data_IF_687962968874
#
_entry.id   IF_687962968874
#
_cell.length_a   1.000
_cell.length_b   1.000
_cell.length_c   1.000
_cell.angle_alpha   90.00
_cell.angle_beta   90.00
_cell.angle_gamma   90.00
#
_symmetry.space_group_name_H-M   'P 1'
#
loop_
_entity.id
_entity.type
_entity.pdbx_description
1 polymer ?
#
# COMPACT_ATOMS: atom_id res chain seq x y z
N UNK A 1 16.56 12.15 -11.73
CA UNK A 1 15.47 13.01 -12.66
C UNK A 1 14.71 11.74 -13.59
N UNK A 2 13.38 11.75 -12.99
CA UNK A 2 12.77 10.92 -14.22
C UNK A 2 12.36 11.29 -15.57
N UNK A 3 12.74 10.96 -16.65
CA UNK A 3 12.57 11.02 -18.23
C UNK A 3 11.14 11.61 -18.41
N UNK A 4 10.77 12.41 -19.14
CA UNK A 4 9.60 12.71 -19.55
C UNK A 4 8.40 11.73 -19.49
N UNK A 5 8.78 10.56 -20.43
CA UNK A 5 7.81 9.77 -20.31
C UNK A 5 7.66 8.73 -19.31
N UNK A 6 8.66 8.08 -18.11
CA UNK A 6 8.68 7.57 -17.07
C UNK A 6 7.64 8.29 -15.82
N UNK A 7 7.80 9.74 -16.02
CA UNK A 7 7.18 10.58 -15.95
C UNK A 7 5.42 10.39 -15.65
N UNK A 8 5.41 10.32 -17.38
CA UNK A 8 3.92 9.79 -17.83
C UNK A 8 3.06 8.80 -17.33
N UNK A 9 4.28 7.50 -17.68
CA UNK A 9 3.97 6.05 -17.09
C UNK A 9 3.27 6.02 -15.27
N UNK A 10 4.24 6.78 -14.40
CA UNK A 10 3.72 7.50 -13.38
C UNK A 10 2.65 8.27 -13.31
N UNK A 11 2.10 8.48 -14.10
CA UNK A 11 0.44 9.49 -13.94
C UNK A 11 -0.27 8.45 -14.18
N UNK A 12 0.01 7.04 -14.89
CA UNK A 12 -1.14 6.44 -15.20
C UNK A 12 -1.42 5.25 -14.19
N UNK A 13 -0.25 4.78 -13.92
CA UNK A 13 -0.19 3.78 -12.41
C UNK A 13 -0.76 4.22 -11.40
N UNK A 14 -0.36 5.82 -11.30
CA UNK A 14 -1.25 6.45 -10.08
C UNK A 14 -2.51 6.47 -10.07
N UNK A 15 -3.10 7.14 -11.04
CA UNK A 15 -4.47 7.22 -11.54
C UNK A 15 -5.17 5.59 -11.92
N UNK A 16 -4.22 4.49 -11.88
CA UNK A 16 -4.87 2.91 -11.76
C UNK A 16 -5.06 2.49 -10.52
N UNK A 17 -4.32 2.83 -9.49
CA UNK A 17 -4.19 2.32 -8.22
C UNK A 17 -4.93 3.47 -7.43
N UNK A 18 -5.26 4.87 -8.08
CA UNK A 18 -6.08 5.25 -7.37
C UNK A 18 -7.62 4.69 -7.33
N UNK A 19 -7.94 4.82 -8.58
CA UNK A 19 -9.39 3.66 -9.03
C UNK A 19 -9.51 2.78 -8.29
N UNK A 20 -8.69 1.46 -8.41
CA UNK A 20 -8.87 0.52 -7.45
C UNK A 20 -9.43 0.82 -5.90
N UNK A 21 -8.62 1.37 -5.28
CA UNK A 21 -8.94 2.45 -4.40
C UNK A 21 -10.38 2.79 -4.32
N UNK A 22 -10.57 3.49 -5.27
CA UNK A 22 -12.30 4.28 -5.48
C UNK A 22 -13.74 3.30 -5.66
N UNK A 23 -12.91 2.55 -6.41
CA UNK A 23 -14.01 0.90 -6.36
C UNK A 23 -14.29 0.58 -5.33
N UNK A 24 -13.16 0.41 -4.17
CA UNK A 24 -13.52 -0.37 -2.89
C UNK A 24 -14.10 1.41 -1.79
N UNK A 25 -14.84 1.97 -2.04
CA UNK A 25 -15.35 3.05 -1.50
C UNK A 25 -16.82 3.09 -1.74
N UNK A 26 -17.77 3.15 -0.94
CA UNK A 26 -19.21 3.55 -0.81
C UNK A 26 -19.40 4.85 -2.54
N UNK A 27 -19.80 4.98 -2.75
CA UNK A 27 -20.31 6.13 -4.00
C UNK A 27 -20.46 7.09 -2.90
N UNK A 28 -21.71 7.16 -2.16
CA UNK A 28 -22.09 8.25 -1.26
C UNK A 28 -21.05 8.96 -0.76
N UNK A 29 -20.21 7.94 -0.21
CA UNK A 29 -18.39 8.48 0.87
C UNK A 29 -17.61 9.40 -0.11
N UNK A 30 -17.63 9.03 -1.58
CA UNK A 30 -16.65 9.66 -2.65
C UNK A 30 -17.25 11.24 -2.93
N UNK A 31 -18.75 11.13 -3.38
CA UNK A 31 -19.89 12.36 -3.42
C UNK A 31 -19.75 13.20 -2.21
N UNK A 32 -19.54 12.93 -1.24
CA UNK A 32 -19.81 13.53 -0.01
C UNK A 32 -17.76 13.86 -0.18
N UNK A 33 -17.13 14.32 -0.25
CA UNK A 33 -15.55 14.31 -0.75
C UNK A 33 -14.77 13.65 0.01
N UNK A 34 -15.00 12.59 0.06
CA UNK A 34 -13.44 11.44 -0.02
C UNK A 34 -13.20 11.38 -0.86
N UNK A 35 -11.51 11.77 -0.69
CA UNK A 35 -10.39 11.88 -1.62
C UNK A 35 -8.94 11.16 -1.08
N UNK A 36 -8.87 10.19 -2.30
CA UNK A 36 -7.55 8.98 -2.53
C UNK A 36 -6.35 9.49 -3.32
N UNK A 37 -5.41 9.82 -2.44
CA UNK A 37 -3.81 10.00 -3.00
C UNK A 37 -3.48 8.93 -2.88
N UNK A 38 -2.53 8.12 -4.12
CA UNK A 38 -1.78 7.19 -4.16
C UNK A 38 0.05 8.02 -4.24
N UNK A 39 1.07 7.50 -3.72
CA UNK A 39 2.51 7.94 -4.08
C UNK A 39 3.21 6.98 -3.97
N UNK A 40 4.33 6.80 -5.22
CA UNK A 40 5.46 6.39 -4.51
C UNK A 40 6.29 6.82 -3.53
N UNK A 41 7.09 5.92 -2.96
CA UNK A 41 7.80 6.14 -1.79
C UNK A 41 9.07 5.36 -1.76
N UNK A 42 10.55 6.46 -1.74
CA UNK A 42 11.32 5.71 -1.45
C UNK A 42 12.15 5.37 0.07
N UNK A 43 12.50 3.87 -0.24
CA UNK A 43 13.63 3.91 1.30
C UNK A 43 14.93 5.13 1.15
N UNK A 44 14.86 5.72 2.52
CA UNK A 44 16.01 6.49 2.29
C UNK A 44 17.31 6.35 2.76
N UNK A 45 17.48 5.20 3.95
CA UNK A 45 18.57 4.49 4.41
C UNK A 45 18.97 3.27 3.07
N UNK A 46 20.57 3.61 3.54
CA UNK A 46 21.19 2.86 2.85
C UNK A 46 21.70 1.28 3.65
N UNK A 47 21.51 1.18 1.61
CA UNK A 47 21.19 -0.97 1.51
C UNK A 47 19.79 -0.84 1.73
N UNK A 48 18.53 -0.10 1.74
CA UNK A 48 17.49 -0.23 1.69
C UNK A 48 16.30 -0.22 0.38
N UNK A 49 15.98 -1.37 0.26
CA UNK A 49 15.18 -1.51 -1.89
C UNK A 49 14.09 -2.12 -0.87
N UNK A 50 12.65 -1.59 -0.93
CA UNK A 50 11.87 -1.18 -1.80
C UNK A 50 11.45 -0.33 -2.29
N UNK A 51 10.82 0.04 -3.58
CA UNK A 51 10.20 1.32 -3.73
C UNK A 51 8.58 0.98 -3.31
N UNK A 52 8.06 1.50 -2.06
CA UNK A 52 6.69 1.40 -1.97
C UNK A 52 5.52 1.86 -2.22
N UNK A 53 4.50 1.74 -2.31
CA UNK A 53 2.86 2.69 -2.78
C UNK A 53 1.86 2.81 -1.36
N UNK A 54 2.47 4.31 -1.19
CA UNK A 54 1.87 4.80 0.07
C UNK A 54 0.70 5.06 -0.73
N UNK A 55 -1.30 4.23 0.34
CA UNK A 55 -1.82 5.17 -0.14
C UNK A 55 -2.79 5.85 0.70
N UNK A 56 -3.29 6.77 0.39
CA UNK A 56 -3.79 7.91 1.82
C UNK A 56 -5.35 8.15 1.74
N UNK A 57 -6.57 7.81 2.53
CA UNK A 57 -7.72 7.91 2.11
C UNK A 57 -8.25 9.21 2.85
N UNK A 58 -8.40 10.49 2.42
CA UNK A 58 -8.75 11.45 3.60
C UNK A 58 -10.53 11.83 3.26
N UNK A 59 -11.10 11.44 4.78
CA UNK A 59 -12.17 11.62 5.06
C UNK A 59 -12.36 12.95 5.14
N UNK A 60 -13.97 13.76 4.02
CA UNK A 60 -14.46 15.35 5.23
C UNK A 60 -14.63 15.04 6.43
N UNK A 61 -14.58 16.53 7.38
CA UNK A 61 -15.15 16.24 8.51
C UNK A 61 -16.92 16.53 8.74
N UNK A 62 -17.27 15.34 8.49
CA UNK A 62 -19.07 15.85 8.65
C UNK A 62 -19.79 14.89 10.39
N UNK A 63 -19.07 14.35 11.00
CA UNK A 63 -19.83 14.40 12.42
C UNK A 63 -20.19 12.99 12.16
N UNK A 64 -20.12 12.59 11.86
CA UNK A 64 -20.76 10.68 11.18
C UNK A 64 -20.04 10.01 10.16
N UNK A 65 -20.08 8.43 11.22
CA UNK A 65 -18.74 7.67 10.01
C UNK A 65 -19.34 7.55 8.76
N UNK A 66 -18.72 7.98 7.85
CA UNK A 66 -19.06 7.61 6.56
C UNK A 66 -18.98 6.18 5.57
N UNK A 67 -18.08 5.67 6.66
CA UNK A 67 -17.72 3.81 6.41
C UNK A 67 -17.92 3.60 7.93
N UNK A 68 -18.48 2.38 7.96
CA UNK A 68 -19.05 1.94 9.28
C UNK A 68 -18.05 1.00 9.87
N UNK A 69 -17.63 1.28 11.22
CA UNK A 69 -16.49 0.46 11.50
C UNK A 69 -15.35 0.83 10.76
N UNK A 70 -15.23 2.06 10.34
CA UNK A 70 -14.10 2.67 10.34
C UNK A 70 -13.88 4.36 10.78
N UNK A 71 -13.38 4.40 12.21
CA UNK A 71 -13.75 5.57 13.01
C UNK A 71 -12.83 6.97 12.37
N UNK A 72 -11.84 6.71 11.29
CA UNK A 72 -10.90 7.35 10.53
C UNK A 72 -11.94 8.47 9.70
N UNK A 73 -12.96 7.38 9.55
CA UNK A 73 -14.04 8.15 8.25
C UNK A 73 -15.06 9.61 8.75
N UNK A 74 -14.86 9.33 10.18
CA UNK A 74 -15.54 10.69 11.01
C UNK A 74 -14.80 12.11 10.93
N UNK A 75 -14.28 12.44 9.62
CA UNK A 75 -13.27 13.53 9.72
C UNK A 75 -11.68 13.11 9.92
N UNK A 76 -10.77 12.62 9.00
CA UNK A 76 -9.47 12.29 9.03
C UNK A 76 -8.61 11.06 8.15
N UNK A 77 -7.85 10.58 8.42
CA UNK A 77 -7.14 10.08 7.06
C UNK A 77 -6.64 8.84 7.42
N UNK A 78 -6.99 7.79 6.50
CA UNK A 78 -6.73 6.07 6.48
C UNK A 78 -5.01 6.17 5.89
N UNK A 79 -4.41 5.93 6.07
CA UNK A 79 -3.39 5.45 5.67
C UNK A 79 -2.57 4.07 5.53
N UNK A 80 -1.99 3.59 4.45
CA UNK A 80 -1.93 1.90 4.17
C UNK A 80 -0.69 2.33 3.26
N UNK A 81 0.01 1.31 3.30
CA UNK A 81 1.43 1.10 2.90
C UNK A 81 1.59 -0.65 1.82
N UNK A 82 1.37 -0.53 0.52
CA UNK A 82 1.76 -1.79 -0.62
C UNK A 82 3.45 -2.10 -0.85
N UNK A 83 4.12 -2.36 0.32
CA UNK A 83 5.63 -3.24 -0.27
C UNK A 83 5.74 -3.38 -1.59
N UNK A 84 5.18 -2.65 -2.70
CA UNK A 84 5.57 -2.78 -3.87
C UNK A 84 5.49 -1.33 -4.86
N UNK A 85 6.66 -1.20 -6.09
CA UNK A 85 6.55 -0.28 -6.80
C UNK A 85 5.31 -0.44 -7.22
N UNK A 86 4.70 1.22 -7.76
CA UNK A 86 3.39 1.43 -8.05
C UNK A 86 3.15 0.54 -9.65
N UNK A 87 4.08 0.50 -10.25
CA UNK A 87 4.11 -0.25 -11.31
C UNK A 87 3.09 -1.95 -11.43
N UNK A 88 3.66 -2.25 -10.27
CA UNK A 88 3.89 -4.03 -9.67
C UNK A 88 2.43 -3.63 -9.07
N UNK A 89 1.67 -2.50 -8.25
CA UNK A 89 0.36 -2.88 -7.56
C UNK A 89 -0.79 -3.14 -8.15
N UNK A 90 -1.56 -4.48 -8.12
CA UNK A 90 -2.47 -5.25 -8.46
C UNK A 90 -3.61 -5.02 -7.40
N UNK A 91 -4.74 -4.96 -8.00
CA UNK A 91 -6.20 -4.64 -7.16
C UNK A 91 -6.18 -5.93 -5.57
N UNK A 92 -5.80 -6.77 -5.92
CA UNK A 92 -5.58 -7.61 -4.61
C UNK A 92 -4.65 -7.50 -3.56
N UNK A 93 -3.42 -6.65 -3.94
CA UNK A 93 -2.78 -6.06 -3.22
C UNK A 93 -3.31 -4.77 -2.81
N UNK A 94 -4.46 -3.77 -3.14
CA UNK A 94 -5.17 -2.88 -2.48
C UNK A 94 -6.14 -3.29 -1.97
N UNK A 95 -6.57 -4.81 -1.71
CA UNK A 95 -7.35 -5.55 -0.73
C UNK A 95 -6.93 -6.12 -0.03
N UNK A 96 -5.82 -6.63 0.47
CA UNK A 96 -4.67 -7.03 1.20
C UNK A 96 -4.33 -5.60 2.11
N UNK A 97 -4.30 -4.80 1.44
CA UNK A 97 -3.82 -3.09 2.27
C UNK A 97 -5.05 -2.38 3.37
N UNK A 98 -6.60 -3.02 2.66
CA UNK A 98 -7.63 -2.14 3.08
C UNK A 98 -8.27 -3.11 4.06
N UNK A 99 -8.68 -2.05 5.11
CA UNK A 99 -9.33 -3.29 6.32
C UNK A 99 -10.80 -3.43 5.44
N UNK A 100 -11.11 -4.52 6.56
CA UNK A 100 -12.60 -4.96 6.03
C UNK A 100 -14.04 -4.28 6.09
N UNK A 101 -13.66 -3.08 6.54
CA UNK A 101 -14.71 -1.61 6.93
C UNK A 101 -14.63 -1.63 5.41
N UNK A 102 -13.61 -1.49 4.61
CA UNK A 102 -14.24 -1.23 3.24
C UNK A 102 -14.28 -2.69 2.13
N UNK A 103 -15.65 -2.60 1.65
CA UNK A 103 -15.99 -3.59 0.53
C UNK A 103 -14.91 -4.17 0.02
N UNK A 104 -14.59 -5.88 0.19
CA UNK A 104 -13.86 -6.75 -0.41
C UNK A 104 -12.14 -6.45 0.87
N UNK A 105 -12.04 -5.65 1.56
CA UNK A 105 -10.88 -4.85 2.53
C UNK A 105 -10.47 -6.72 2.87
N UNK A 106 -9.31 -7.17 2.94
CA UNK A 106 -8.79 -7.91 3.50
C UNK A 106 -7.58 -7.96 4.78
N UNK A 107 -7.14 -6.61 5.04
CA UNK A 107 -6.16 -6.28 6.07
C UNK A 107 -6.78 -6.78 7.48
N UNK A 108 -6.54 -8.00 8.10
CA UNK A 108 -6.08 -8.12 9.23
C UNK A 108 -5.04 -7.53 10.02
N UNK A 109 -4.97 -7.94 11.72
CA UNK A 109 -4.29 -8.28 12.83
C UNK A 109 -3.06 -9.52 11.82
N UNK A 110 -4.03 -10.38 11.73
CA UNK A 110 -3.29 -11.72 11.33
C UNK A 110 -2.14 -11.58 10.38
N UNK A 111 -3.07 -11.19 9.27
CA UNK A 111 -2.29 -11.05 8.12
C UNK A 111 -0.82 -10.03 8.29
N UNK A 112 -1.84 -8.63 8.93
CA UNK A 112 0.01 -8.06 9.11
C UNK A 112 1.49 -8.76 10.49
N UNK A 113 1.00 -9.84 10.89
CA UNK A 113 1.78 -10.14 11.83
C UNK A 113 2.44 -11.30 10.89
N UNK A 114 2.14 -12.45 10.04
CA UNK A 114 2.44 -13.02 8.88
C UNK A 114 3.41 -12.42 8.17
N UNK A 115 3.07 -11.12 7.47
CA UNK A 115 3.61 -10.63 6.64
C UNK A 115 5.42 -9.67 7.39
N UNK A 116 5.11 -9.09 8.50
CA UNK A 116 5.95 -8.85 9.41
C UNK A 116 6.91 -9.90 9.42
N UNK A 117 6.47 -11.24 9.81
CA UNK A 117 7.19 -12.05 10.20
C UNK A 117 8.10 -12.41 9.15
N UNK A 118 7.68 -12.53 7.94
CA UNK A 118 8.07 -13.32 6.62
C UNK A 118 9.15 -12.12 6.16
N UNK A 119 8.75 -10.88 5.95
CA UNK A 119 10.23 -9.86 6.06
C UNK A 119 11.22 -9.72 6.78
N UNK A 120 11.12 -10.16 8.02
CA UNK A 120 11.89 -10.14 9.14
C UNK A 120 12.80 -11.54 8.47
N UNK A 121 12.03 -12.72 8.12
CA UNK A 121 13.01 -14.09 8.12
C UNK A 121 13.82 -13.68 6.70
N UNK A 122 13.15 -13.08 5.97
CA UNK A 122 13.80 -12.67 4.46
C UNK A 122 15.00 -11.91 4.71
N UNK A 123 15.19 -11.02 5.82
CA UNK A 123 16.41 -10.08 6.48
C UNK A 123 17.19 -10.83 6.93
N UNK A 124 16.88 -11.81 8.09
CA UNK A 124 17.83 -12.70 8.46
C UNK A 124 18.51 -13.79 7.34
N UNK A 125 18.12 -14.43 6.44
CA UNK A 125 18.38 -14.90 4.90
C UNK A 125 19.08 -14.79 4.47
N UNK A 126 19.11 -12.92 4.31
CA UNK A 126 20.25 -11.96 3.55
C UNK A 126 21.72 -11.81 4.39
N UNK A 127 21.33 -12.10 5.90
CA UNK A 127 22.60 -11.78 6.75
C UNK A 127 23.53 -12.83 6.93
N UNK A 128 22.93 -14.11 6.45
CA UNK A 128 23.28 -15.27 6.82
C UNK A 128 24.15 -15.58 5.94
N UNK A 129 25.65 -15.47 5.71
CA UNK A 129 26.63 -15.94 4.04
C UNK A 129 26.49 -16.99 3.88
N UNK A 130 25.62 -17.20 2.51
CA UNK A 130 25.65 -18.73 2.02
C UNK A 130 27.34 -18.75 2.18
N UNK A 131 28.20 -20.18 3.14
CA UNK A 131 28.56 -20.91 3.62
C UNK A 131 28.55 -21.99 2.26
N UNK A 132 28.51 -22.09 1.26
CA UNK A 132 28.82 -22.99 0.05
C UNK A 132 30.24 -22.98 -0.36
N UNK A 133 31.18 -23.11 0.16
CA UNK A 133 32.30 -23.68 -0.74
C UNK A 133 32.17 -25.00 -0.57
N UNK A 134 32.13 -25.44 -1.48
CA UNK A 134 31.67 -27.26 -1.85
C UNK A 134 33.32 -27.47 -2.70
N UNK A 135 34.56 -27.65 -2.45
CA UNK A 135 35.92 -27.28 -2.99
C UNK A 135 35.64 -28.12 -4.35
N UNK A 136 36.58 -27.81 -5.42
CA UNK A 136 37.36 -28.06 -6.25
C UNK A 136 37.44 -30.29 -5.74
N UNK A 137 36.99 -30.53 -5.88
CA UNK A 137 37.53 -32.36 -6.70
C UNK A 137 36.90 -32.94 -7.16
#
# INVERSE_FOLDING_TARGET
MFSANENLALRQHKKKVVAFVEECIPEEALDMGTMVMAMQVSCKAPGCVPLETAIVIVFPKLGEELIAGLPESCGGNYKTKVLKPMVEVTKEDVLEALPPAFPGGKRSMENLFMQARDVMLGQITQLLPRKISREER
#
